data_IF_653624998444
#
_entry.id   IF_653624998444
#
_cell.length_a   1.000
_cell.length_b   1.000
_cell.length_c   1.000
_cell.angle_alpha   90.00
_cell.angle_beta   90.00
_cell.angle_gamma   90.00
#
_symmetry.space_group_name_H-M   'P 1'
#
loop_
_entity.id
_entity.type
_entity.pdbx_description
1 polymer ?
#
# COMPACT_ATOMS: atom_id res chain seq x y z
N UNK A 1 23.92 -9.73 31.33
CA UNK A 1 22.92 -10.04 31.65
C UNK A 1 22.13 -8.94 31.51
N UNK A 2 20.61 -8.97 30.64
CA UNK A 2 19.99 -8.09 30.81
C UNK A 2 18.65 -7.74 31.51
N UNK A 3 18.85 -6.41 32.53
CA UNK A 3 17.84 -6.16 33.15
C UNK A 3 16.47 -5.72 32.52
N UNK A 4 15.41 -6.30 33.13
CA UNK A 4 13.89 -6.40 32.96
C UNK A 4 13.46 -4.82 32.77
N UNK A 5 13.94 -4.00 33.33
CA UNK A 5 13.75 -2.86 33.23
C UNK A 5 14.30 -1.82 31.99
N UNK A 6 15.90 -2.06 31.51
CA UNK A 6 16.05 -1.83 30.36
C UNK A 6 15.83 -2.41 28.75
N UNK A 7 15.01 -3.36 28.60
CA UNK A 7 14.22 -4.43 28.05
C UNK A 7 12.95 -3.55 27.76
N UNK A 8 12.25 -3.10 29.26
CA UNK A 8 10.75 -2.24 29.19
C UNK A 8 11.17 -0.89 28.10
N UNK A 9 12.52 -0.25 28.83
CA UNK A 9 12.48 0.97 28.67
C UNK A 9 12.84 1.33 26.64
N UNK A 10 13.34 0.07 26.41
CA UNK A 10 13.99 -0.18 24.94
C UNK A 10 12.75 -0.38 24.17
N UNK A 11 11.12 -1.51 24.44
CA UNK A 11 10.36 -0.98 23.79
C UNK A 11 10.20 -0.09 23.97
N UNK A 12 9.58 0.08 24.63
CA UNK A 12 8.38 1.84 24.87
C UNK A 12 9.60 2.70 24.18
N UNK A 13 10.88 2.91 23.81
CA UNK A 13 11.73 3.58 22.88
C UNK A 13 10.99 3.59 21.53
N UNK A 14 10.72 2.03 21.00
CA UNK A 14 10.36 1.43 19.62
C UNK A 14 9.22 1.48 19.52
N UNK A 15 8.00 1.66 20.79
CA UNK A 15 6.60 2.23 20.44
C UNK A 15 6.54 3.93 20.07
N UNK A 16 7.30 4.04 20.99
CA UNK A 16 7.58 5.89 20.79
C UNK A 16 7.74 5.92 19.62
N UNK A 17 9.02 5.49 18.77
CA UNK A 17 9.61 5.44 17.68
C UNK A 17 8.25 5.60 16.19
N UNK A 18 7.45 4.20 17.23
CA UNK A 18 6.42 4.22 15.67
C UNK A 18 5.17 5.23 16.27
N UNK A 19 4.97 6.26 16.81
CA UNK A 19 3.75 7.16 17.11
C UNK A 19 2.95 6.76 18.29
N UNK A 20 3.23 5.66 18.75
CA UNK A 20 3.30 5.30 20.64
C UNK A 20 3.25 6.06 21.50
N UNK A 21 3.28 6.67 21.34
CA UNK A 21 3.75 8.03 22.78
C UNK A 21 3.25 7.16 24.34
N UNK A 22 2.38 6.64 24.31
CA UNK A 22 1.62 6.33 25.87
C UNK A 22 1.04 4.96 25.44
N UNK A 23 2.00 3.73 25.84
CA UNK A 23 1.53 2.52 25.12
C UNK A 23 0.81 2.50 26.80
N UNK A 24 -0.30 1.40 26.89
CA UNK A 24 -1.12 1.06 28.18
C UNK A 24 -0.26 0.02 28.63
N UNK A 25 0.15 0.22 30.13
CA UNK A 25 0.92 -0.96 30.91
C UNK A 25 0.43 -1.24 31.90
N UNK A 26 0.88 -2.66 32.14
CA UNK A 26 0.59 -3.68 33.66
C UNK A 26 -0.92 -3.73 33.95
N UNK A 27 -1.52 -2.60 34.58
CA UNK A 27 -2.88 -3.08 34.85
C UNK A 27 -4.05 -2.58 34.03
N UNK A 28 -3.38 -1.84 32.95
CA UNK A 28 -3.99 -1.32 31.74
C UNK A 28 -5.30 -0.60 32.32
N UNK A 29 -5.41 -0.28 33.60
CA UNK A 29 -6.83 0.69 34.38
C UNK A 29 -7.25 1.83 33.23
N UNK A 30 -6.11 2.36 32.44
CA UNK A 30 -6.21 3.40 31.67
C UNK A 30 -6.58 2.94 30.54
N UNK A 31 -6.56 2.16 29.61
CA UNK A 31 -6.94 1.51 28.55
C UNK A 31 -8.65 1.56 28.37
N UNK A 32 -9.12 1.50 27.17
CA UNK A 32 -10.92 1.60 27.12
C UNK A 32 -11.31 0.52 27.96
N UNK A 33 -12.47 0.62 28.54
CA UNK A 33 -13.07 -0.54 29.35
C UNK A 33 -13.52 -1.80 28.43
N UNK A 34 -13.14 -1.70 27.45
CA UNK A 34 -13.60 -3.19 26.35
C UNK A 34 -12.48 -4.02 26.02
N UNK A 35 -10.99 -2.97 26.32
CA UNK A 35 -10.04 -4.04 26.16
C UNK A 35 -9.57 -4.53 27.92
N UNK A 36 -9.92 -3.76 28.66
CA UNK A 36 -9.76 -3.56 30.23
C UNK A 36 -10.42 -5.07 30.87
N UNK A 37 -11.62 -4.87 30.40
CA UNK A 37 -12.83 -6.04 30.71
C UNK A 37 -12.01 -7.40 29.80
N UNK A 38 -11.82 -7.57 28.81
CA UNK A 38 -10.91 -8.53 27.92
C UNK A 38 -10.34 -9.09 28.84
N UNK A 39 -9.48 -8.72 29.70
CA UNK A 39 -8.42 -9.45 30.21
C UNK A 39 -8.74 -9.77 31.08
N UNK A 40 -9.88 -9.64 31.46
CA UNK A 40 -10.52 -10.49 33.19
C UNK A 40 -10.08 -12.14 32.94
N UNK A 41 -9.35 -12.67 34.07
CA UNK A 41 -9.40 -14.14 33.71
C UNK A 41 -8.09 -14.63 32.86
N UNK A 42 -7.07 -13.40 31.93
CA UNK A 42 -6.11 -13.76 31.33
C UNK A 42 -5.29 -13.98 32.34
N UNK A 43 -4.74 -14.03 33.68
CA UNK A 43 -3.77 -14.34 34.25
C UNK A 43 -2.79 -15.27 33.74
N UNK A 44 -1.21 -14.71 33.59
CA UNK A 44 -0.38 -16.03 32.81
C UNK A 44 -0.55 -17.08 34.12
N UNK A 45 -0.40 -16.21 35.32
CA UNK A 45 -0.11 -17.49 36.27
C UNK A 45 -0.96 -18.35 36.92
N UNK A 46 -0.86 -19.63 37.57
CA UNK A 46 -2.00 -20.57 37.93
C UNK A 46 -3.29 -19.36 38.68
N UNK A 47 -2.82 -18.56 39.23
CA UNK A 47 -4.09 -17.76 40.07
C UNK A 47 -5.57 -16.97 39.21
N UNK A 48 -5.55 -17.36 38.06
CA UNK A 48 -6.61 -17.27 37.26
C UNK A 48 -6.95 -15.81 37.87
N UNK A 49 -6.59 -14.69 37.59
CA UNK A 49 -6.76 -13.11 37.59
C UNK A 49 -6.75 -12.54 36.47
N UNK A 50 -6.79 -11.46 36.37
CA UNK A 50 -7.04 -9.85 35.38
C UNK A 50 -5.19 -10.49 35.02
N UNK A 51 -5.14 -10.50 33.22
CA UNK A 51 -3.92 -10.43 33.00
C UNK A 51 -3.60 -9.10 32.80
N UNK A 52 -2.40 -8.85 32.86
CA UNK A 52 -1.08 -8.20 32.82
C UNK A 52 -0.22 -7.76 31.74
N UNK A 53 -0.56 -6.87 30.88
CA UNK A 53 0.88 -7.32 29.54
C UNK A 53 1.79 -6.00 29.76
N UNK A 54 2.69 -6.06 29.17
CA UNK A 54 3.59 -5.07 29.52
C UNK A 54 3.23 -3.90 29.04
N UNK A 55 2.75 -4.04 27.66
CA UNK A 55 2.14 -2.94 26.70
C UNK A 55 1.24 -3.73 26.12
N UNK A 56 0.29 -2.39 25.75
CA UNK A 56 -0.72 -2.79 24.84
C UNK A 56 -0.88 -1.48 24.33
N UNK A 57 -1.25 -1.25 22.70
CA UNK A 57 -1.35 -0.34 22.21
C UNK A 57 -2.92 -0.67 21.19
N UNK A 58 -3.55 0.37 20.77
CA UNK A 58 -4.24 0.22 19.70
C UNK A 58 -4.03 1.15 18.53
N UNK A 59 -3.88 0.15 17.36
CA UNK A 59 -3.22 0.58 15.84
C UNK A 59 -3.77 0.28 14.50
N UNK A 60 -4.92 1.44 14.44
CA UNK A 60 -5.94 0.79 13.46
C UNK A 60 -7.09 0.46 13.75
N UNK A 61 -7.16 -0.56 13.19
CA UNK A 61 -9.01 -1.69 13.55
C UNK A 61 -8.06 -3.06 14.37
N UNK A 62 -6.69 -2.71 14.64
CA UNK A 62 -6.46 -3.52 15.20
C UNK A 62 -5.69 -3.42 16.79
N UNK A 63 -5.73 -4.33 17.74
CA UNK A 63 -4.78 -4.06 18.86
C UNK A 63 -3.30 -4.94 18.75
N UNK A 64 -2.40 -4.24 19.13
CA UNK A 64 -0.85 -4.66 19.49
C UNK A 64 -0.55 -4.80 20.69
N UNK A 65 -0.20 -5.65 21.42
CA UNK A 65 -0.08 -6.23 22.59
C UNK A 65 1.95 -7.19 22.28
N UNK A 66 2.36 -6.35 23.37
CA UNK A 66 3.85 -6.51 23.58
C UNK A 66 4.12 -7.35 24.86
N UNK A 67 4.79 -8.11 24.66
CA UNK A 67 5.60 -8.91 26.23
C UNK A 67 7.41 -8.96 25.78
N UNK A 68 8.25 -9.00 26.55
CA UNK A 68 9.47 -8.61 26.69
C UNK A 68 9.96 -9.77 27.69
N UNK A 69 11.33 -10.15 27.16
CA UNK A 69 11.81 -10.33 28.09
C UNK A 69 13.70 -10.23 28.29
N UNK A 70 14.35 -9.85 28.76
CA UNK A 70 15.99 -9.70 28.81
C UNK A 70 16.82 -10.40 28.22
N UNK A 71 16.40 -11.87 28.47
CA UNK A 71 17.20 -13.22 27.76
C UNK A 71 16.52 -13.82 26.41
N UNK A 72 17.37 -13.63 25.77
CA UNK A 72 17.16 -14.16 24.14
C UNK A 72 17.14 -15.48 23.66
N UNK A 73 16.91 -16.41 24.78
CA UNK A 73 16.53 -17.50 25.12
C UNK A 73 15.15 -17.82 25.25
N UNK A 74 14.63 -17.02 25.81
CA UNK A 74 13.04 -17.20 26.44
C UNK A 74 12.08 -15.85 25.09
N UNK A 75 12.96 -15.76 24.02
CA UNK A 75 12.24 -15.22 22.91
C UNK A 75 10.66 -16.35 22.89
N UNK A 76 10.63 -17.03 22.31
CA UNK A 76 9.35 -18.09 22.04
C UNK A 76 9.25 -19.28 22.81
N UNK A 77 8.93 -20.17 22.78
CA UNK A 77 8.51 -21.39 22.41
C UNK A 77 7.66 -22.18 22.08
N UNK A 78 8.21 -23.23 20.98
CA UNK A 78 7.30 -24.27 19.83
C UNK A 78 7.02 -25.36 20.02
N UNK A 79 5.47 -26.15 20.56
CA UNK A 79 5.33 -27.68 20.14
C UNK A 79 4.86 -27.69 19.03
N UNK A 80 5.29 -28.35 18.20
CA UNK A 80 4.72 -29.10 16.69
C UNK A 80 4.39 -27.39 15.89
N UNK A 81 5.80 -26.86 16.01
CA UNK A 81 5.29 -25.53 15.14
C UNK A 81 4.35 -24.56 15.49
N UNK A 82 3.68 -24.70 16.84
CA UNK A 82 2.90 -23.72 17.08
C UNK A 82 3.27 -23.15 18.15
N UNK A 83 3.08 -21.90 19.17
CA UNK A 83 3.01 -21.34 20.00
C UNK A 83 2.08 -21.85 21.36
N UNK A 84 3.33 -22.84 22.34
CA UNK A 84 2.99 -23.09 23.24
C UNK A 84 1.98 -21.78 24.39
N UNK A 85 0.88 -21.44 24.36
CA UNK A 85 0.22 -20.82 25.35
C UNK A 85 -0.03 -21.50 27.25
N UNK A 86 0.38 -22.38 26.94
CA UNK A 86 -0.11 -23.35 28.62
C UNK A 86 1.36 -22.71 29.42
N UNK A 87 0.82 -23.18 30.60
CA UNK A 87 1.76 -22.88 31.88
C UNK A 87 2.79 -24.11 32.13
N UNK A 88 4.39 -23.74 31.89
CA UNK A 88 4.80 -22.40 31.84
C UNK A 88 5.59 -21.51 31.14
N UNK A 89 5.40 -22.04 29.62
CA UNK A 89 5.51 -21.15 28.72
C UNK A 89 4.81 -19.66 28.49
N UNK A 90 3.24 -19.50 28.57
CA UNK A 90 2.87 -17.77 28.60
C UNK A 90 3.75 -17.29 29.73
N UNK A 91 4.51 -17.59 30.70
CA UNK A 91 5.09 -17.01 31.51
C UNK A 91 6.34 -16.80 31.68
N UNK A 92 6.87 -17.77 30.81
CA UNK A 92 8.37 -17.65 30.69
C UNK A 92 8.77 -17.00 29.17
N UNK A 93 8.25 -17.37 28.75
CA UNK A 93 8.75 -16.84 27.08
C UNK A 93 7.65 -15.27 26.39
N UNK A 94 8.57 -14.85 26.13
CA UNK A 94 7.97 -13.58 25.40
C UNK A 94 6.77 -13.60 24.82
N UNK A 95 7.02 -14.22 23.42
CA UNK A 95 6.08 -14.57 22.60
C UNK A 95 4.63 -15.18 22.60
N UNK A 96 5.24 -16.46 24.18
CA UNK A 96 3.93 -17.30 24.17
C UNK A 96 3.06 -16.65 25.03
N UNK A 97 3.35 -15.39 26.38
CA UNK A 97 3.00 -15.02 26.84
C UNK A 97 1.97 -13.74 25.88
N UNK A 98 2.70 -12.89 25.13
CA UNK A 98 1.64 -11.92 24.48
C UNK A 98 0.85 -12.90 23.75
N UNK A 99 1.02 -13.92 22.89
CA UNK A 99 -0.16 -14.73 22.06
C UNK A 99 -0.87 -15.50 23.53
N UNK A 100 -1.18 -15.61 24.53
CA UNK A 100 -2.07 -15.92 25.50
C UNK A 100 -2.43 -14.94 25.70
N UNK A 101 -2.53 -13.68 26.26
CA UNK A 101 -3.15 -12.13 26.25
C UNK A 101 -4.20 -12.12 25.28
N UNK A 102 -3.46 -11.78 24.01
CA UNK A 102 -4.17 -11.76 22.66
C UNK A 102 -5.26 -12.97 22.51
N UNK A 103 -4.88 -13.95 22.60
CA UNK A 103 -6.50 -14.82 22.08
C UNK A 103 -7.08 -14.63 23.28
N UNK A 104 -6.73 -14.19 24.57
CA UNK A 104 -7.91 -13.83 25.29
C UNK A 104 -8.64 -12.70 24.90
N UNK A 105 -8.08 -11.63 24.22
CA UNK A 105 -8.80 -10.57 23.96
C UNK A 105 -9.39 -10.81 22.45
N UNK A 106 -9.28 -10.91 21.59
CA UNK A 106 -9.46 -11.57 20.25
C UNK A 106 -11.05 -12.17 20.45
N UNK A 107 -10.56 -13.48 21.32
CA UNK A 107 -12.01 -14.48 21.59
C UNK A 107 -13.37 -13.40 22.53
N UNK A 108 -12.87 -12.53 23.06
CA UNK A 108 -13.81 -11.48 23.91
C UNK A 108 -13.91 -10.69 23.06
N UNK A 109 -13.85 -10.18 22.52
CA UNK A 109 -13.74 -8.48 21.69
C UNK A 109 -14.04 -8.49 19.83
N UNK A 110 -13.64 -10.18 19.60
CA UNK A 110 -13.99 -10.38 17.95
C UNK A 110 -12.67 -9.58 17.37
N UNK A 111 -11.92 -8.06 17.97
CA UNK A 111 -10.61 -7.82 17.38
C UNK A 111 -9.36 -8.96 16.81
N UNK A 112 -8.60 -8.65 16.03
CA UNK A 112 -7.51 -8.84 15.45
C UNK A 112 -6.47 -8.50 16.60
N UNK A 113 -6.09 -9.06 17.18
CA UNK A 113 -4.60 -9.11 18.15
C UNK A 113 -3.22 -9.56 17.51
N UNK A 114 -2.68 -8.58 17.14
CA UNK A 114 -0.66 -8.79 17.20
C UNK A 114 -0.13 -9.09 18.36
N UNK A 115 0.18 -10.11 18.95
CA UNK A 115 1.08 -10.49 19.86
C UNK A 115 2.81 -10.79 19.32
N UNK A 116 3.02 -9.66 20.31
CA UNK A 116 4.45 -9.51 19.99
C UNK A 116 5.53 -10.05 20.99
N UNK A 117 6.29 -10.62 20.63
CA UNK A 117 7.33 -11.14 21.91
C UNK A 117 8.43 -10.59 21.68
N UNK A 118 9.16 -9.43 22.51
CA UNK A 118 10.45 -8.61 22.22
C UNK A 118 11.52 -9.64 23.61
N UNK A 119 12.30 -10.22 22.93
CA UNK A 119 13.68 -10.80 23.95
C UNK A 119 15.28 -10.16 23.39
N UNK A 120 15.65 -9.88 24.68
CA UNK A 120 17.21 -8.93 24.39
C UNK A 120 16.92 -8.01 25.03
N UNK A 121 18.17 -6.93 24.09
CA UNK A 121 18.41 -5.32 24.60
C UNK A 121 18.37 -4.44 23.51
N UNK A 122 18.92 -3.10 23.37
CA UNK A 122 18.68 -2.55 22.39
C UNK A 122 20.08 -2.87 21.24
N UNK A 123 21.02 -3.11 21.29
CA UNK A 123 22.27 -3.85 21.07
C UNK A 123 21.97 -5.41 20.03
N UNK A 124 21.20 -5.95 21.15
CA UNK A 124 20.99 -7.57 20.33
C UNK A 124 19.33 -8.09 21.52
N UNK A 125 18.23 -7.96 19.86
CA UNK A 125 17.50 -8.23 20.09
C UNK A 125 16.85 -8.94 19.21
N UNK A 126 15.53 -9.70 19.87
CA UNK A 126 14.66 -10.42 18.81
C UNK A 126 13.37 -10.01 18.87
N UNK A 127 12.65 -9.97 17.96
CA UNK A 127 11.30 -9.27 17.86
C UNK A 127 10.29 -10.48 17.16
N UNK A 128 9.37 -10.97 17.48
CA UNK A 128 8.32 -12.40 16.82
C UNK A 128 7.05 -11.81 17.13
N UNK A 129 6.49 -11.79 16.11
CA UNK A 129 4.91 -11.50 15.92
C UNK A 129 3.92 -12.92 15.74
N UNK A 130 2.93 -12.94 16.57
CA UNK A 130 1.60 -13.23 15.62
C UNK A 130 0.48 -12.93 15.94
N UNK A 131 -0.39 -13.54 15.18
CA UNK A 131 -1.62 -12.75 14.97
C UNK A 131 -2.84 -14.06 15.63
N UNK A 132 -3.27 -13.29 16.54
CA UNK A 132 -4.92 -13.76 17.10
C UNK A 132 -5.75 -13.13 17.13
N UNK A 133 -7.25 -14.52 16.55
CA UNK A 133 -8.44 -14.14 16.06
C UNK A 133 -9.20 -14.52 16.55
N UNK A 134 -10.25 -14.62 16.89
CA UNK A 134 -11.36 -15.10 17.62
C UNK A 134 -11.64 -16.88 16.78
N UNK A 135 -11.64 -17.39 17.72
CA UNK A 135 -11.87 -18.70 17.75
C UNK A 135 -10.75 -20.06 17.39
N UNK A 136 -9.86 -19.15 16.74
CA UNK A 136 -8.96 -20.01 16.00
C UNK A 136 -7.22 -19.35 16.98
N UNK A 137 -6.50 -20.87 16.92
CA UNK A 137 -4.72 -20.24 17.98
C UNK A 137 -4.31 -19.66 16.92
N UNK A 138 -3.47 -19.32 18.20
CA UNK A 138 -2.92 -17.98 17.69
C UNK A 138 -1.68 -18.05 16.36
N UNK A 139 -1.63 -17.48 15.27
CA UNK A 139 -0.77 -18.08 14.10
C UNK A 139 0.63 -17.32 13.85
N UNK A 140 1.69 -17.90 14.09
CA UNK A 140 3.18 -17.15 14.23
C UNK A 140 2.96 -16.46 12.84
N UNK A 141 3.75 -15.43 12.63
CA UNK A 141 4.16 -14.63 11.66
C UNK A 141 5.74 -14.54 11.41
N UNK A 142 6.35 -14.25 10.24
CA UNK A 142 7.13 -13.83 10.10
C UNK A 142 8.22 -13.16 11.28
N UNK A 143 9.46 -13.29 11.06
CA UNK A 143 10.22 -12.52 11.72
C UNK A 143 10.24 -11.01 11.42
N UNK A 144 10.46 -9.85 12.86
CA UNK A 144 10.73 -8.60 11.56
C UNK A 144 11.91 -8.03 12.55
N UNK A 145 12.51 -7.37 12.38
CA UNK A 145 13.75 -6.59 12.85
C UNK A 145 12.95 -5.30 13.79
N UNK A 146 12.25 -4.91 13.61
CA UNK A 146 11.52 -3.60 14.08
C UNK A 146 10.05 -3.57 13.95
N UNK A 147 9.40 -2.88 15.06
CA UNK A 147 8.13 -2.66 15.20
C UNK A 147 6.76 -1.94 14.20
N UNK A 148 7.88 -1.14 12.97
CA UNK A 148 7.77 -0.26 12.02
C UNK A 148 6.36 -0.41 11.06
N UNK A 149 6.32 -2.03 11.47
CA UNK A 149 4.63 -2.34 10.44
C UNK A 149 3.57 -2.63 11.15
N UNK A 150 3.92 -2.50 12.30
CA UNK A 150 2.47 -2.18 13.30
C UNK A 150 2.42 -1.06 13.51
N UNK A 151 2.99 0.18 12.93
CA UNK A 151 2.03 0.95 12.99
C UNK A 151 1.19 1.87 12.44
N UNK A 152 0.14 2.61 12.70
CA UNK A 152 -1.33 2.70 12.15
C UNK A 152 -1.41 2.56 11.03
N UNK A 153 -0.20 3.50 10.52
CA UNK A 153 -0.28 4.13 8.89
C UNK A 153 0.27 2.81 7.68
N UNK A 154 0.90 1.42 8.80
CA UNK A 154 1.63 0.20 7.92
C UNK A 154 0.72 -0.93 8.33
N UNK A 155 -0.13 -1.16 9.53
CA UNK A 155 -0.47 -2.53 10.17
C UNK A 155 -1.55 -3.17 9.14
N UNK A 156 -2.31 -2.15 8.42
CA UNK A 156 -3.50 -2.88 7.47
C UNK A 156 -3.06 -3.17 6.43
N UNK A 157 -1.46 -2.86 5.61
CA UNK A 157 -1.23 -3.58 4.96
C UNK A 157 -0.19 -4.44 5.18
N UNK A 158 0.46 -4.48 6.79
CA UNK A 158 0.82 -5.31 7.14
C UNK A 158 0.36 -6.94 7.51
N UNK A 159 -1.49 -6.56 7.78
CA UNK A 159 -2.51 -7.87 7.87
C UNK A 159 -2.52 -8.53 7.02
N UNK A 160 -2.85 -7.25 5.91
CA UNK A 160 -2.75 -8.14 4.09
C UNK A 160 -1.87 -8.92 3.72
N UNK A 161 -0.81 -8.85 3.95
CA UNK A 161 0.26 -9.36 3.45
C UNK A 161 0.37 -10.45 4.63
N UNK A 162 1.04 -10.23 5.90
CA UNK A 162 2.19 -11.35 6.94
C UNK A 162 1.05 -12.18 7.13
N UNK A 163 -0.69 -11.70 7.46
CA UNK A 163 -1.77 -12.76 7.83
C UNK A 163 -2.87 -13.58 6.70
N UNK A 164 -2.61 -12.19 5.81
CA UNK A 164 -4.23 -13.17 4.74
C UNK A 164 -3.43 -13.53 3.55
N UNK A 165 -2.08 -13.22 3.16
CA UNK A 165 -1.68 -14.08 2.26
C UNK A 165 -1.61 -13.10 0.70
N UNK A 166 -1.79 -11.70 1.07
CA UNK A 166 -2.10 -11.25 0.08
C UNK A 166 -0.61 -10.48 -0.78
N UNK A 167 -0.81 -9.97 -1.86
CA UNK A 167 0.58 -9.57 -2.78
C UNK A 167 0.44 -7.83 -1.58
N UNK A 168 1.90 -7.73 -1.52
CA UNK A 168 2.26 -6.86 -0.98
C UNK A 168 2.03 -5.49 -2.12
N UNK A 169 1.50 -4.00 -1.61
CA UNK A 169 0.84 -3.06 -2.38
C UNK A 169 1.37 -2.94 -3.77
N UNK A 170 2.86 -2.33 -3.64
CA UNK A 170 3.91 -2.56 -4.90
C UNK A 170 3.57 -3.86 -6.04
N UNK A 171 3.49 -4.52 -5.45
CA UNK A 171 3.21 -5.56 -6.84
C UNK A 171 1.59 -5.52 -7.14
N UNK A 172 0.48 -5.26 -6.23
CA UNK A 172 -0.36 -5.11 -6.54
C UNK A 172 -0.71 -4.19 -7.30
N UNK A 173 -0.01 -2.95 -7.08
CA UNK A 173 -0.44 -1.93 -8.05
C UNK A 173 0.60 -1.86 -9.33
N UNK A 174 1.25 -2.38 -9.53
CA UNK A 174 2.24 -3.04 -10.40
C UNK A 174 1.64 -4.28 -11.78
N UNK A 175 1.08 -5.12 -11.26
CA UNK A 175 -0.27 -5.86 -11.70
C UNK A 175 -1.45 -5.05 -12.21
N UNK A 176 -1.76 -3.99 -11.93
CA UNK A 176 -2.66 -3.29 -12.44
C UNK A 176 -2.30 -2.34 -13.51
N UNK A 177 -1.32 -1.71 -13.40
CA UNK A 177 -0.33 -0.71 -14.16
C UNK A 177 0.02 -1.69 -15.28
N UNK A 178 0.15 -3.20 -15.65
CA UNK A 178 0.50 -3.53 -16.20
C UNK A 178 -0.91 -4.27 -17.36
N UNK A 179 -2.13 -4.29 -16.54
CA UNK A 179 -3.10 -4.89 -16.97
C UNK A 179 -3.58 -3.67 -17.67
N UNK A 180 -3.25 -1.96 -17.24
CA UNK A 180 -4.19 -0.93 -17.99
C UNK A 180 -3.04 -0.97 -19.00
N UNK A 181 -2.10 -1.25 -19.26
CA UNK A 181 -0.92 -1.17 -20.55
C UNK A 181 -1.44 -2.11 -21.32
N UNK A 182 -1.62 -3.12 -21.24
CA UNK A 182 -1.68 -4.69 -22.33
C UNK A 182 -3.46 -4.12 -22.65
N UNK A 183 -4.09 -3.43 -21.78
CA UNK A 183 -5.63 -3.52 -22.78
C UNK A 183 -5.60 -2.22 -23.48
N UNK A 184 -5.22 -1.23 -23.06
CA UNK A 184 -5.00 0.01 -24.18
C UNK A 184 -3.82 -0.63 -25.09
N UNK A 185 -2.76 -1.31 -24.94
CA UNK A 185 -2.06 -1.81 -26.35
C UNK A 185 -3.05 -2.45 -27.57
N UNK A 186 -4.22 -3.29 -26.89
CA UNK A 186 -5.29 -3.91 -27.76
C UNK A 186 -6.23 -3.52 -28.04
N UNK A 187 -6.83 -2.14 -27.24
CA UNK A 187 -7.58 -0.69 -27.69
C UNK A 187 -7.16 -0.04 -28.71
N UNK A 188 -5.34 0.27 -29.00
CA UNK A 188 -5.41 1.38 -30.14
C UNK A 188 -5.28 0.33 -31.08
N UNK A 189 -4.71 -0.94 -31.09
CA UNK A 189 -4.92 -1.89 -32.24
C UNK A 189 -6.31 -2.40 -32.95
N UNK A 190 -7.29 -2.28 -32.47
CA UNK A 190 -8.53 -2.72 -32.30
C UNK A 190 -9.31 -1.58 -32.64
N UNK A 191 -9.16 0.04 -32.27
CA UNK A 191 -9.86 0.96 -32.24
C UNK A 191 -9.16 2.38 -33.71
N UNK A 192 -7.89 2.22 -33.53
CA UNK A 192 -7.30 3.10 -34.14
C UNK A 192 -6.07 2.45 -35.09
N UNK A 193 -5.75 0.73 -35.34
CA UNK A 193 -4.76 0.16 -35.98
C UNK A 193 -3.18 0.80 -35.90
N UNK A 194 -3.26 1.26 -34.67
CA UNK A 194 -2.01 1.77 -34.12
C UNK A 194 -1.12 0.89 -34.00
N UNK A 195 0.40 1.13 -34.45
CA UNK A 195 1.47 -0.02 -34.72
C UNK A 195 2.58 0.41 -34.05
N UNK A 196 3.55 -0.35 -33.63
CA UNK A 196 4.80 0.01 -33.09
C UNK A 196 5.32 1.75 -31.98
N UNK A 197 6.20 1.96 -32.33
CA UNK A 197 6.40 3.32 -31.81
C UNK A 197 5.15 4.19 -31.89
N UNK A 198 4.01 4.31 -32.43
CA UNK A 198 2.91 5.31 -32.66
C UNK A 198 2.24 4.98 -31.25
N UNK A 199 1.99 4.07 -31.12
CA UNK A 199 1.40 4.09 -29.60
C UNK A 199 1.84 4.33 -28.07
N UNK A 200 3.23 4.81 -28.20
CA UNK A 200 3.81 5.04 -27.15
C UNK A 200 3.85 6.76 -27.44
N UNK A 201 3.92 7.29 -28.29
CA UNK A 201 3.81 8.53 -29.29
C UNK A 201 2.79 9.07 -28.39
N UNK A 202 1.59 8.30 -28.63
CA UNK A 202 0.49 8.49 -28.44
C UNK A 202 0.03 8.92 -27.27
N UNK A 203 0.36 7.40 -25.80
CA UNK A 203 0.62 7.80 -24.74
C UNK A 203 0.88 9.47 -24.42
N UNK A 204 2.43 8.96 -24.68
CA UNK A 204 3.31 10.33 -24.26
C UNK A 204 2.06 11.90 -24.51
N UNK A 205 1.75 12.08 -25.72
CA UNK A 205 0.89 13.07 -25.78
C UNK A 205 -0.69 13.55 -25.08
N UNK A 206 -0.75 12.10 -24.40
CA UNK A 206 -1.98 12.51 -23.99
C UNK A 206 -1.71 12.73 -22.70
N UNK A 207 -0.70 12.03 -21.97
CA UNK A 207 -0.40 12.08 -20.51
C UNK A 207 0.38 13.89 -20.65
N UNK A 208 1.21 14.21 -21.24
CA UNK A 208 1.21 15.51 -20.78
C UNK A 208 0.09 16.26 -21.56
N UNK A 209 -1.20 16.17 -22.39
CA UNK A 209 -2.05 16.99 -22.61
C UNK A 209 -3.27 17.23 -21.38
N UNK A 210 -3.19 16.03 -20.26
CA UNK A 210 -4.23 15.60 -19.34
C UNK A 210 -2.98 16.54 -18.04
N UNK A 211 -1.83 16.75 -17.88
CA UNK A 211 -0.88 17.24 -17.13
C UNK A 211 -1.27 18.89 -17.28
N UNK A 212 -1.49 19.40 -18.52
CA UNK A 212 -1.52 20.98 -18.53
C UNK A 212 -2.68 21.14 -18.51
N UNK A 213 -3.76 20.24 -19.00
CA UNK A 213 -5.58 20.62 -19.32
C UNK A 213 -6.22 19.44 -18.80
N UNK A 214 -5.87 19.17 -17.07
CA UNK A 214 -6.69 17.91 -16.48
C UNK A 214 -8.44 17.57 -16.72
N UNK A 215 -8.46 18.67 -17.03
CA UNK A 215 -10.33 19.10 -17.56
C UNK A 215 -10.53 18.40 -19.14
N UNK A 216 -9.42 18.24 -19.84
CA UNK A 216 -10.03 17.93 -21.55
C UNK A 216 -10.64 16.77 -22.12
N UNK A 217 -11.06 15.65 -21.07
CA UNK A 217 -11.75 14.58 -21.49
C UNK A 217 -12.95 15.44 -21.80
N UNK A 218 -13.39 16.24 -21.14
CA UNK A 218 -14.87 17.17 -21.69
C UNK A 218 -15.26 18.12 -22.99
N UNK A 219 -13.95 18.34 -23.14
CA UNK A 219 -14.17 18.97 -24.38
C UNK A 219 -13.53 17.87 -25.59
N UNK A 220 -13.06 16.81 -25.39
CA UNK A 220 -13.27 15.21 -26.42
C UNK A 220 -14.57 14.98 -27.00
N UNK A 221 -15.08 15.48 -28.01
CA UNK A 221 -16.93 15.44 -28.38
C UNK A 221 -16.63 14.79 -29.86
N UNK A 222 -15.28 14.43 -30.10
CA UNK A 222 -15.14 13.78 -31.98
C UNK A 222 -16.26 14.65 -32.96
N UNK A 223 -16.23 15.87 -32.66
CA UNK A 223 -16.72 17.39 -33.42
C UNK A 223 -16.05 17.15 -34.66
N UNK A 224 -16.69 17.23 -35.71
CA UNK A 224 -16.16 17.61 -37.19
C UNK A 224 -17.27 18.22 -37.95
N UNK A 225 -17.76 19.76 -37.70
CA UNK A 225 -18.42 20.52 -39.07
C UNK A 225 -17.94 22.10 -38.88
N UNK A 226 -16.99 22.54 -37.99
CA UNK A 226 -16.43 23.43 -37.84
C UNK A 226 -15.46 23.83 -36.93
N UNK A 227 -14.74 22.44 -35.98
CA UNK A 227 -13.78 22.96 -34.62
C UNK A 227 -12.46 21.78 -35.13
N UNK A 228 -11.92 21.94 -33.94
CA UNK A 228 -10.65 21.33 -33.71
C UNK A 228 -10.91 19.70 -33.31
N UNK A 229 -10.52 18.34 -34.10
CA UNK A 229 -10.52 17.11 -33.63
C UNK A 229 -9.69 16.73 -32.48
N UNK A 230 -10.62 15.85 -31.63
CA UNK A 230 -9.91 15.69 -30.74
C UNK A 230 -8.61 15.30 -30.49
N UNK A 231 -7.86 14.71 -31.36
CA UNK A 231 -6.32 14.43 -31.68
C UNK A 231 -5.74 15.76 -31.58
N UNK A 232 -6.51 17.34 -32.00
CA UNK A 232 -5.98 18.35 -32.21
C UNK A 232 -5.99 19.15 -30.93
N UNK A 233 -6.84 18.90 -30.26
CA UNK A 233 -7.03 19.28 -28.81
C UNK A 233 -5.97 19.04 -27.81
N UNK A 234 -6.01 17.34 -27.97
CA UNK A 234 -4.84 16.45 -27.15
C UNK A 234 -3.57 17.40 -27.60
N UNK A 235 -3.29 17.10 -28.86
CA UNK A 235 -1.50 18.08 -30.01
C UNK A 235 -1.92 19.75 -29.36
N UNK A 236 -2.87 20.01 -29.01
CA UNK A 236 -2.80 21.62 -28.90
C UNK A 236 -2.32 21.55 -27.20
N UNK A 237 -2.86 21.12 -25.97
CA UNK A 237 -2.84 21.05 -24.80
C UNK A 237 -1.34 20.33 -24.73
N UNK A 238 -1.05 18.96 -25.17
CA UNK A 238 0.48 18.70 -25.03
C UNK A 238 1.72 19.97 -25.40
N UNK A 239 1.53 20.46 -26.62
CA UNK A 239 2.15 21.67 -27.27
C UNK A 239 2.78 22.75 -25.86
N UNK A 240 1.33 23.40 -25.16
CA UNK A 240 1.26 24.08 -24.51
C UNK A 240 2.22 23.67 -23.06
N UNK A 241 1.95 22.56 -22.42
CA UNK A 241 2.76 22.09 -21.28
C UNK A 241 3.79 22.08 -21.92
N UNK A 242 4.89 21.38 -23.29
CA UNK A 242 6.10 21.20 -23.34
C UNK A 242 6.24 22.51 -23.33
N UNK A 243 6.08 23.80 -23.85
CA UNK A 243 6.29 25.31 -24.18
C UNK A 243 6.27 25.82 -22.90
N UNK A 244 5.64 25.23 -22.13
CA UNK A 244 5.73 26.03 -20.44
C UNK A 244 7.25 26.01 -19.77
N UNK A 245 7.14 27.03 -18.96
CA UNK A 245 7.97 26.52 -17.79
C UNK A 245 8.04 25.70 -16.90
N UNK A 246 6.57 24.99 -16.56
CA UNK A 246 6.84 23.18 -16.28
C UNK A 246 7.57 22.37 -16.82
N UNK A 247 7.59 22.47 -18.11
CA UNK A 247 8.22 20.92 -18.58
C UNK A 247 9.76 21.07 -18.29
N UNK A 248 10.16 22.06 -17.88
CA UNK A 248 12.22 22.24 -17.99
C UNK A 248 12.90 21.64 -18.99
N UNK A 249 12.46 21.41 -19.96
CA UNK A 249 12.73 20.89 -21.42
C UNK A 249 14.00 22.11 -21.92
N UNK A 250 14.85 21.96 -21.51
CA UNK A 250 15.81 22.58 -22.56
C UNK A 250 16.83 21.33 -23.22
N UNK A 251 16.97 22.12 -24.77
CA UNK A 251 17.14 23.14 -25.49
C UNK A 251 15.48 22.82 -26.10
N UNK A 252 15.21 23.90 -26.89
CA UNK A 252 13.89 24.51 -27.53
C UNK A 252 14.03 23.02 -28.88
N UNK A 253 14.86 22.85 -29.52
CA UNK A 253 14.85 21.98 -30.61
C UNK A 253 14.79 20.61 -29.86
N UNK A 254 14.58 20.21 -29.08
CA UNK A 254 13.99 18.46 -28.91
C UNK A 254 12.97 18.91 -28.02
N UNK A 255 12.19 19.96 -28.29
CA UNK A 255 10.43 20.30 -27.81
C UNK A 255 10.19 20.46 -29.29
N UNK A 256 10.71 20.93 -30.45
CA UNK A 256 10.12 20.73 -31.89
C UNK A 256 10.16 19.11 -32.46
N UNK A 257 11.24 18.69 -31.92
CA UNK A 257 11.30 17.37 -32.71
C UNK A 257 9.75 16.01 -32.12
N UNK A 258 9.57 16.54 -30.65
CA UNK A 258 8.73 15.69 -30.06
C UNK A 258 7.38 16.04 -30.53
N UNK A 259 7.24 17.51 -30.65
CA UNK A 259 5.47 18.43 -31.59
C UNK A 259 6.03 17.44 -33.43
N UNK A 260 6.46 17.23 -33.35
CA UNK A 260 6.68 16.56 -35.20
C UNK A 260 6.30 15.13 -34.49
N UNK A 261 6.75 14.01 -33.47
CA UNK A 261 6.60 12.99 -33.14
C UNK A 261 5.45 12.91 -33.12
N UNK A 262 4.15 13.85 -32.25
CA UNK A 262 2.98 14.12 -32.23
C UNK A 262 2.00 14.29 -33.23
N UNK A 263 2.77 15.14 -34.42
CA UNK A 263 1.55 15.53 -35.38
C UNK A 263 1.03 14.20 -35.52
N UNK A 264 0.87 13.56 -35.92
CA UNK A 264 -0.17 12.65 -36.84
C UNK A 264 -1.35 11.88 -35.75
N UNK A 265 -0.93 12.43 -34.52
CA UNK A 265 -2.53 12.22 -34.11
C UNK A 265 -3.58 13.14 -34.40
N UNK A 266 -3.65 14.54 -35.14
CA UNK A 266 -4.53 15.10 -35.33
C UNK A 266 -4.71 15.24 -36.34
N UNK A 267 -4.58 13.97 -37.49
CA UNK A 267 -5.14 13.74 -38.90
C UNK A 267 -5.55 12.42 -38.68
N UNK A 268 -5.10 11.95 -37.58
CA UNK A 268 -5.73 10.05 -37.72
C UNK A 268 -7.14 10.08 -38.12
N UNK A 269 -7.38 9.54 -39.15
CA UNK A 269 -8.57 9.80 -38.94
C UNK A 269 -9.69 8.34 -37.90
N UNK A 270 -9.10 7.27 -38.17
CA UNK A 270 -9.55 6.21 -36.74
C UNK A 270 -9.41 6.96 -35.73
N UNK A 271 -8.11 7.97 -35.03
CA UNK A 271 -8.47 7.99 -33.56
C UNK A 271 -8.99 9.26 -33.33
N UNK A 272 -10.23 10.16 -34.23
CA UNK A 272 -10.53 11.20 -34.33
C UNK A 272 -12.36 10.93 -34.72
N UNK A 273 -12.61 9.48 -35.30
CA UNK A 273 -13.75 9.12 -35.42
C UNK A 273 -14.74 8.89 -34.71
N UNK A 274 -15.52 8.82 -34.37
CA UNK A 274 -16.72 8.13 -33.45
C UNK A 274 -17.01 6.85 -33.64
N UNK A 275 -16.32 5.73 -32.89
CA UNK A 275 -16.49 4.34 -33.16
C UNK A 275 -17.91 3.54 -32.52
N UNK A 276 -18.80 2.98 -33.19
CA UNK A 276 -20.00 2.25 -32.10
C UNK A 276 -19.50 1.62 -31.54
N UNK A 277 -18.15 0.48 -31.63
CA UNK A 277 -18.07 -0.27 -30.55
C UNK A 277 -17.93 0.16 -28.93
N UNK A 278 -17.07 1.68 -29.08
CA UNK A 278 -17.23 2.71 -27.94
C UNK A 278 -18.27 3.11 -27.69
N UNK A 279 -19.48 3.46 -28.01
CA UNK A 279 -20.69 3.79 -27.92
C UNK A 279 -20.83 4.98 -28.50
N UNK A 280 -19.74 5.01 -29.47
CA UNK A 280 -19.98 6.27 -30.47
C UNK A 280 -18.78 7.65 -29.97
N UNK A 281 -18.20 7.37 -29.10
CA UNK A 281 -17.02 8.23 -29.08
C UNK A 281 -15.77 8.00 -29.42
N UNK A 282 -14.88 8.98 -29.75
CA UNK A 282 -13.60 8.76 -31.07
C UNK A 282 -12.77 7.80 -29.92
N UNK A 283 -12.46 7.41 -30.52
CA UNK A 283 -10.67 6.52 -29.54
C UNK A 283 -9.96 7.55 -29.08
N UNK A 284 -9.30 8.55 -29.37
CA UNK A 284 -8.33 9.45 -28.87
C UNK A 284 -9.17 9.42 -27.30
N UNK A 285 -10.94 10.14 -27.03
CA UNK A 285 -11.35 10.31 -25.89
C UNK A 285 -11.41 9.08 -25.08
N UNK A 286 -11.63 7.51 -25.61
CA UNK A 286 -11.51 6.37 -24.82
C UNK A 286 -10.21 6.39 -24.34
N UNK A 287 -9.09 6.48 -24.54
CA UNK A 287 -7.41 6.59 -24.36
C UNK A 287 -7.65 7.65 -23.51
N UNK A 288 -7.96 8.75 -23.47
CA UNK A 288 -7.76 9.37 -22.82
C UNK A 288 -7.94 9.13 -21.40
N UNK A 289 -9.58 8.90 -21.27
CA UNK A 289 -10.72 8.39 -20.29
C UNK A 289 -9.79 7.39 -19.64
N UNK A 290 -8.90 6.22 -20.12
CA UNK A 290 -8.32 4.78 -19.58
C UNK A 290 -6.86 5.73 -18.70
N UNK A 291 -6.43 6.95 -19.52
CA UNK A 291 -5.21 7.01 -19.15
C UNK A 291 -5.43 7.68 -17.75
N UNK A 292 -6.26 9.12 -18.14
CA UNK A 292 -6.99 10.16 -16.56
C UNK A 292 -7.29 8.62 -15.51
N UNK A 293 -8.23 8.01 -15.19
CA UNK A 293 -8.96 7.25 -14.63
C UNK A 293 -8.29 6.44 -13.89
N UNK A 294 -7.28 5.63 -14.72
CA UNK A 294 -6.64 4.43 -14.39
C UNK A 294 -5.24 4.82 -14.39
N UNK A 295 -4.42 6.04 -14.86
CA UNK A 295 -3.03 6.29 -14.60
C UNK A 295 -3.02 7.03 -13.55
N UNK A 296 -3.68 8.70 -13.84
CA UNK A 296 -3.78 9.64 -12.88
C UNK A 296 -4.50 9.56 -11.67
N UNK A 297 -5.65 8.87 -11.88
CA UNK A 297 -6.67 8.90 -10.72
C UNK A 297 -6.16 7.64 -9.89
N UNK A 298 -5.95 6.30 -10.06
CA UNK A 298 -6.04 5.21 -9.72
C UNK A 298 -4.56 5.74 -8.29
N UNK A 299 -3.53 6.19 -8.93
CA UNK A 299 -2.64 7.07 -8.57
C UNK A 299 -2.43 8.35 -7.20
N UNK A 300 -3.52 9.17 -7.20
CA UNK A 300 -3.92 10.24 -6.50
C UNK A 300 -3.66 9.87 -5.25
N UNK A 301 -3.37 8.54 -4.43
CA UNK A 301 -2.91 7.68 -3.65
C UNK A 301 -1.66 8.75 -2.80
N UNK A 302 -2.26 9.40 -1.41
CA UNK A 302 -0.81 10.93 -1.15
C UNK A 302 0.34 10.27 -0.93
N UNK A 303 0.59 8.60 -0.96
CA UNK A 303 2.04 8.43 -0.54
C UNK A 303 3.02 8.37 -1.92
N UNK A 304 2.45 8.72 -3.07
CA UNK A 304 3.36 8.60 -4.07
C UNK A 304 2.80 9.95 -4.89
N UNK A 305 4.15 10.24 -5.66
CA UNK A 305 4.14 11.55 -6.26
C UNK A 305 3.43 11.33 -8.01
N UNK A 306 2.46 11.71 -8.20
CA UNK A 306 2.02 11.40 -9.93
C UNK A 306 3.37 10.91 -10.99
N UNK A 307 4.65 11.37 -10.57
CA UNK A 307 6.12 11.47 -11.43
C UNK A 307 6.21 10.11 -11.41
N UNK A 308 5.99 9.21 -10.49
CA UNK A 308 6.90 8.11 -10.24
C UNK A 308 6.05 7.07 -10.86
N UNK A 309 4.68 6.82 -11.15
CA UNK A 309 3.69 6.27 -11.23
C UNK A 309 3.38 6.90 -13.13
N UNK A 310 3.43 7.87 -13.36
CA UNK A 310 3.95 8.15 -15.17
C UNK A 310 5.17 7.54 -15.90
N UNK A 311 6.32 7.48 -14.65
CA UNK A 311 7.36 7.12 -15.31
C UNK A 311 7.14 5.25 -15.34
N UNK A 312 6.60 4.79 -13.95
CA UNK A 312 6.46 3.64 -14.27
C UNK A 312 5.24 2.66 -15.43
N UNK A 313 4.81 3.58 -15.50
CA UNK A 313 3.30 3.26 -16.46
C UNK A 313 3.99 3.29 -17.84
N UNK A 314 4.54 4.11 -17.87
CA UNK A 314 5.41 4.52 -19.82
C UNK A 314 6.42 3.14 -19.51
N UNK A 315 6.89 3.00 -18.45
CA UNK A 315 8.07 2.26 -18.59
C UNK A 315 7.61 0.35 -19.00
N UNK A 316 6.29 0.33 -18.09
CA UNK A 316 5.53 -1.13 -18.41
C UNK A 316 5.11 -0.55 -20.31
N UNK A 317 4.60 0.42 -20.87
CA UNK A 317 3.75 0.23 -21.73
C UNK A 317 4.77 0.43 -22.78
N UNK A 318 6.07 0.73 -22.73
CA UNK A 318 7.00 0.52 -23.59
C UNK A 318 7.19 -0.87 -24.18
N UNK A 319 7.43 -1.95 -23.09
CA UNK A 319 7.53 -3.13 -23.23
C UNK A 319 6.92 -4.04 -24.12
N UNK A 320 5.89 -4.24 -23.74
CA UNK A 320 4.73 -4.28 -24.69
C UNK A 320 4.58 -3.70 -25.79
N UNK A 321 5.20 -3.11 -26.46
CA UNK A 321 5.36 -2.35 -27.97
C UNK A 321 6.15 -3.23 -28.67
N UNK A 322 7.21 -3.76 -28.09
CA UNK A 322 8.21 -4.66 -28.85
C UNK A 322 7.66 -6.21 -29.23
#
# INVERSE_FOLDING_TARGET
>A
MGNEKSTDQFVREMLRGIGFGRPWEQSCSDAPSYVYDALEGASKSLGGGRGKPEFLVESGPFLVLIEDKADLDRSRLLIDGKIDISYPARAEYALNGAAHYAKHIADRTGKGVFAVGVAGAETHHEVTVAFAESGSAPRLLAKVDALTDLAEEHIDEYHRVAVLGQLPREEREAREIRKVAAGLHEDMRNYASLEGERKATLVSAILLALKYQPDLIDDLKGEKKSGFTDGEKVYKAAREYLESDEADLKPKQKIGALLDQFAFIKTHVLLNKPNKDLGNITPMKRFTQVLDHDVLHAVSNPSRTAFDVLGNFYGEFVKYGG
#
